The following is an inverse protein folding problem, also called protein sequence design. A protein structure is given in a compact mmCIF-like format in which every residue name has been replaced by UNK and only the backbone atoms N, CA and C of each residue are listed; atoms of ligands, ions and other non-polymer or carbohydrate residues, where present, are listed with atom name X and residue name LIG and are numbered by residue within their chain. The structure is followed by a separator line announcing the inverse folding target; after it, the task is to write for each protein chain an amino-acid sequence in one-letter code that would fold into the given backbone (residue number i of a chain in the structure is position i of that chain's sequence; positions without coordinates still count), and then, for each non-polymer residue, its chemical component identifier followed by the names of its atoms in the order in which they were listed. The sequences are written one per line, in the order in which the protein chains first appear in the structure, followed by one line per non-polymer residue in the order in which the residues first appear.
data_IF_945106110454
#
_entry.id   IF_945106110454
#
_cell.length_a   1.000
_cell.length_b   1.000
_cell.length_c   1.000
_cell.angle_alpha   90.00
_cell.angle_beta   90.00
_cell.angle_gamma   90.00
#
_symmetry.space_group_name_H-M   'P 1'
#
loop_
_entity.id
_entity.type
_entity.pdbx_description
1 polymer ?
#
# COMPACT_ATOMS: atom_id res chain seq x y z
N UNK A 1 -1.19 3.78 -15.23
CA UNK A 1 -0.25 4.83 -15.63
C UNK A 1 -0.26 4.61 -16.78
N UNK A 2 -0.95 4.31 -17.93
CA UNK A 2 -0.76 4.99 -19.44
C UNK A 2 -1.56 6.15 -19.64
N UNK A 3 -2.36 6.75 -18.91
CA UNK A 3 -3.33 8.08 -18.85
C UNK A 3 -2.74 9.27 -18.63
N UNK A 4 -1.25 9.06 -18.37
CA UNK A 4 -0.62 10.26 -18.20
C UNK A 4 0.55 10.53 -18.88
N UNK A 5 0.82 10.09 -20.11
CA UNK A 5 1.06 10.64 -21.17
C UNK A 5 3.14 10.18 -21.13
N UNK A 6 3.62 9.97 -19.86
CA UNK A 6 4.86 9.05 -19.51
C UNK A 6 5.02 8.10 -20.30
N UNK A 7 6.23 8.73 -21.14
CA UNK A 7 7.09 7.36 -21.82
C UNK A 7 7.81 6.42 -20.80
N UNK A 8 7.90 4.99 -21.01
CA UNK A 8 8.38 4.51 -20.03
C UNK A 8 9.75 4.57 -20.21
N UNK A 9 10.29 4.41 -18.81
CA UNK A 9 11.81 4.49 -18.65
C UNK A 9 12.47 2.98 -18.83
N UNK A 10 13.51 3.44 -20.27
CA UNK A 10 13.85 2.36 -21.17
C UNK A 10 15.14 1.72 -20.70
N UNK A 11 15.52 2.02 -19.00
CA UNK A 11 16.48 1.20 -18.16
C UNK A 11 15.83 1.63 -16.81
N UNK A 12 15.62 0.25 -16.33
CA UNK A 12 15.67 0.21 -14.80
C UNK A 12 16.53 -0.38 -14.18
N UNK A 13 17.25 0.09 -13.76
CA UNK A 13 18.56 -0.63 -13.12
C UNK A 13 18.24 -1.65 -12.25
N UNK A 14 18.58 -2.69 -12.09
CA UNK A 14 18.15 -4.03 -10.87
C UNK A 14 18.24 -3.78 -9.86
N UNK A 15 17.24 -4.33 -9.44
CA UNK A 15 16.97 -4.35 -7.61
C UNK A 15 17.86 -4.88 -6.83
N UNK A 16 18.43 -4.07 -5.99
CA UNK A 16 19.70 -4.92 -5.24
C UNK A 16 18.78 -5.93 -4.35
N UNK A 17 19.38 -7.27 -4.31
CA UNK A 17 18.84 -7.99 -3.20
C UNK A 17 18.59 -7.86 -1.88
N UNK A 18 19.11 -7.16 -1.06
CA UNK A 18 19.15 -6.81 -0.19
C UNK A 18 17.84 -5.49 0.09
N UNK A 19 17.42 -4.86 -0.95
CA UNK A 19 16.69 -3.73 -1.00
C UNK A 19 15.35 -4.58 -1.61
N UNK A 20 15.26 -6.00 -2.46
CA UNK A 20 14.13 -6.71 -2.66
C UNK A 20 13.29 -6.99 -1.53
N UNK A 21 14.38 -7.77 -0.75
CA UNK A 21 14.04 -8.82 0.57
C UNK A 21 13.96 -7.69 1.51
N UNK A 22 14.24 -6.73 1.99
CA UNK A 22 13.37 -5.71 3.03
C UNK A 22 11.82 -5.53 2.58
N UNK A 23 11.77 -4.87 0.90
CA UNK A 23 10.51 -4.78 1.28
C UNK A 23 9.31 -5.87 0.29
N UNK A 24 10.10 -6.95 0.27
CA UNK A 24 9.66 -8.21 0.45
C UNK A 24 8.63 -8.44 1.80
N UNK A 25 9.53 -8.59 2.59
CA UNK A 25 9.24 -8.75 3.83
C UNK A 25 8.47 -7.80 4.52
N UNK A 26 7.93 -6.82 4.09
CA UNK A 26 7.51 -5.65 4.47
C UNK A 26 5.93 -6.00 4.12
N UNK A 27 5.94 -6.28 2.78
CA UNK A 27 4.94 -6.43 2.11
C UNK A 27 3.95 -8.10 2.58
N UNK A 28 5.33 -8.93 2.83
CA UNK A 28 4.29 -10.14 2.95
C UNK A 28 3.88 -10.06 4.84
N UNK A 29 4.37 -8.95 5.53
CA UNK A 29 4.18 -8.96 6.92
C UNK A 29 3.00 -8.27 7.17
N UNK A 30 2.65 -7.35 5.98
CA UNK A 30 0.98 -6.74 6.03
C UNK A 30 0.00 -7.64 5.35
N UNK A 31 0.43 -8.43 4.56
CA UNK A 31 -0.21 -9.57 3.53
C UNK A 31 -0.63 -10.64 4.76
N UNK A 32 -0.02 -10.76 5.59
CA UNK A 32 0.23 -11.87 6.50
C UNK A 32 -1.05 -11.37 7.49
N UNK A 33 -0.87 -9.96 8.22
CA UNK A 33 -2.00 -9.36 8.71
C UNK A 33 -3.60 -8.96 8.16
N UNK A 34 -3.63 -8.69 7.32
CA UNK A 34 -4.69 -8.80 6.38
C UNK A 34 -5.35 -10.13 6.22
N UNK A 35 -4.70 -11.28 5.88
CA UNK A 35 -5.16 -12.48 5.93
C UNK A 35 -5.87 -13.31 7.02
N UNK A 36 -4.74 -12.48 7.99
CA UNK A 36 -5.62 -13.08 9.62
C UNK A 36 -6.71 -12.24 9.86
N UNK A 37 -7.08 -11.28 9.93
CA UNK A 37 -8.10 -10.35 10.11
C UNK A 37 -9.30 -10.54 9.16
N UNK A 38 -9.13 -10.87 7.98
CA UNK A 38 -10.22 -11.28 7.04
C UNK A 38 -10.76 -13.16 7.60
N UNK A 39 -9.46 -13.82 7.64
CA UNK A 39 -9.84 -14.85 8.40
C UNK A 39 -10.45 -15.22 9.22
N UNK A 40 -10.34 -14.04 10.32
CA UNK A 40 -10.61 -14.23 11.79
C UNK A 40 -12.23 -13.75 11.39
N UNK A 41 -12.52 -12.54 10.80
CA UNK A 41 -14.00 -11.80 10.05
C UNK A 41 -14.87 -12.63 9.49
N UNK A 42 -14.38 -13.63 8.57
CA UNK A 42 -14.73 -14.72 7.80
C UNK A 42 -15.48 -15.84 9.05
N UNK A 43 -14.34 -16.60 10.06
CA UNK A 43 -14.49 -17.27 10.97
C UNK A 43 -15.96 -16.54 11.57
N UNK A 44 -16.04 -15.31 12.33
CA UNK A 44 -16.86 -15.09 13.26
C UNK A 44 -18.19 -15.02 12.22
N UNK A 45 -17.97 -14.34 10.87
CA UNK A 45 -19.43 -14.67 10.62
C UNK A 45 -19.72 -15.86 9.83
N UNK A 46 -18.64 -17.18 9.95
CA UNK A 46 -19.54 -18.44 9.79
C UNK A 46 -19.75 -18.76 10.74
N UNK A 47 -19.58 -18.41 12.18
CA UNK A 47 -20.21 -18.50 13.57
C UNK A 47 -21.21 -18.08 13.67
N UNK A 48 -21.54 -16.55 13.10
CA UNK A 48 -23.06 -16.02 13.38
C UNK A 48 -24.16 -17.14 12.17
N UNK A 49 -23.43 -17.30 10.91
CA UNK A 49 -23.89 -17.75 10.67
C UNK A 49 -24.82 -19.14 10.55
N UNK A 50 -24.01 -20.45 11.48
CA UNK A 50 -24.18 -21.46 12.63
C UNK A 50 -25.22 -21.02 13.67
N UNK A 51 -24.92 -20.03 14.32
CA UNK A 51 -26.25 -19.57 15.33
C UNK A 51 -27.58 -19.45 15.20
N UNK A 52 -27.55 -19.21 13.67
CA UNK A 52 -28.91 -18.68 12.67
C UNK A 52 -29.12 -19.80 12.08
N UNK A 53 -29.04 -20.83 11.39
CA UNK A 53 -29.24 -22.32 11.43
C UNK A 53 -30.45 -23.08 11.86
N UNK A 54 -30.36 -22.51 13.39
CA UNK A 54 -31.28 -23.13 13.99
C UNK A 54 -32.74 -22.48 14.09
N UNK A 55 -32.84 -21.54 13.73
CA UNK A 55 -33.86 -20.39 13.46
C UNK A 55 -34.81 -20.24 12.28
N UNK A 56 -35.28 -21.03 11.51
CA UNK A 56 -35.68 -20.65 10.10
C UNK A 56 -37.36 -20.45 10.34
N UNK A 57 -37.95 -19.63 10.38
CA UNK A 57 -39.10 -18.98 9.63
C UNK A 57 -39.93 -17.81 9.50
N UNK A 58 -38.68 -17.12 10.75
CA UNK A 58 -39.37 -15.41 11.21
C UNK A 58 -38.46 -14.93 11.32
N UNK A 59 -36.63 -15.42 11.03
CA UNK A 59 -35.45 -14.67 11.14
C UNK A 59 -34.77 -13.85 10.10
N UNK A 60 -35.14 -13.43 8.72
CA UNK A 60 -34.99 -13.06 7.92
C UNK A 60 -34.31 -11.11 8.31
N UNK A 61 -35.62 -10.48 9.04
CA UNK A 61 -35.46 -9.55 9.73
C UNK A 61 -34.74 -9.60 10.93
N UNK A 62 -33.90 -10.73 11.26
CA UNK A 62 -32.74 -10.62 12.59
C UNK A 62 -31.65 -11.11 12.60
N UNK A 63 -31.56 -11.50 11.67
CA UNK A 63 -30.02 -12.42 11.59
C UNK A 63 -29.08 -11.53 10.70
N UNK A 64 -29.19 -10.07 10.17
CA UNK A 64 -28.44 -9.07 9.66
C UNK A 64 -28.04 -8.00 10.72
N UNK A 65 -28.92 -8.18 11.87
CA UNK A 65 -28.51 -7.26 12.74
C UNK A 65 -27.32 -7.21 13.57
N UNK A 66 -26.16 -6.47 13.26
CA UNK A 66 -25.01 -6.14 14.22
C UNK A 66 -25.55 -5.50 15.33
N UNK A 67 -24.91 -5.60 16.09
CA UNK A 67 -25.57 -4.35 17.77
C UNK A 67 -25.96 -2.83 17.43
N UNK A 68 -25.35 -2.36 16.27
CA UNK A 68 -25.22 -1.15 15.56
C UNK A 68 -27.04 -1.69 14.59
N UNK A 69 -27.45 -2.31 13.97
CA UNK A 69 -28.52 -2.08 13.22
C UNK A 69 -29.59 -1.94 14.21
N UNK A 70 -29.60 -2.95 15.38
CA UNK A 70 -30.48 -2.58 16.34
C UNK A 70 -30.63 -1.16 16.91
N UNK A 71 -29.99 -0.80 17.10
CA UNK A 71 -29.37 0.54 17.59
C UNK A 71 -30.38 1.71 16.50
N UNK A 72 -29.84 1.51 15.07
CA UNK A 72 -30.33 2.19 14.11
C UNK A 72 -31.89 1.83 14.03
N UNK A 73 -32.53 0.40 14.38
CA UNK A 73 -33.80 0.55 13.94
C UNK A 73 -34.49 0.77 15.32
N UNK A 74 -34.18 0.98 15.92
CA UNK A 74 -34.72 1.18 17.54
C UNK A 74 -34.57 3.11 17.21
N UNK A 75 -33.45 3.70 16.46
CA UNK A 75 -33.76 5.38 16.45
C UNK A 75 -34.59 5.47 15.34
N UNK A 76 -34.75 4.44 14.47
CA UNK A 76 -35.66 4.94 13.11
C UNK A 76 -37.46 4.57 13.55
N UNK A 77 -37.51 4.16 14.86
CA UNK A 77 -38.72 4.11 15.38
C UNK A 77 -39.08 5.36 16.23
N UNK A 78 -38.18 5.95 17.12
CA UNK A 78 -38.51 7.12 17.72
C UNK A 78 -37.97 8.21 16.62
N UNK A 79 -37.39 8.78 15.42
CA UNK A 79 -37.60 9.44 14.76
C UNK A 79 -38.41 9.32 13.57
N UNK A 80 -39.30 9.93 13.00
CA UNK A 80 -40.23 9.74 12.06
C UNK A 80 -39.40 10.30 10.93
N UNK A 81 -38.97 11.44 10.92
CA UNK A 81 -37.95 12.10 9.83
C UNK A 81 -37.07 11.29 9.27
N UNK A 82 -36.05 10.29 10.07
CA UNK A 82 -35.43 9.33 9.87
C UNK A 82 -35.85 8.15 8.86
N UNK A 83 -36.86 8.12 9.67
CA UNK A 83 -37.76 6.83 8.92
C UNK A 83 -37.81 6.96 7.58
N UNK A 84 -38.72 8.31 7.19
CA UNK A 84 -39.32 8.55 6.27
C UNK A 84 -38.72 8.97 4.86
N UNK A 85 -37.37 9.43 5.45
CA UNK A 85 -36.38 10.09 4.33
C UNK A 85 -34.92 9.46 4.36
N UNK A 86 -34.72 8.33 4.92
CA UNK A 86 -33.65 7.50 4.89
C UNK A 86 -34.05 6.11 5.15
N UNK A 87 -34.46 5.81 6.07
CA UNK A 87 -34.36 4.40 6.01
C UNK A 87 -35.35 3.37 5.26
N UNK A 88 -36.52 4.05 5.13
CA UNK A 88 -37.55 3.17 4.33
C UNK A 88 -37.53 3.49 2.97
N UNK A 89 -36.95 4.68 2.11
CA UNK A 89 -36.50 4.44 0.67
C UNK A 89 -35.70 3.88 0.34
N UNK A 90 -34.73 4.10 1.43
CA UNK A 90 -33.67 2.34 1.17
C UNK A 90 -33.58 1.35 1.31
N UNK A 91 -34.26 0.61 2.21
CA UNK A 91 -34.97 -0.54 2.14
C UNK A 91 -36.09 -0.36 0.63
N UNK A 92 -36.60 0.26 0.35
CA UNK A 92 -37.63 0.07 -0.83
C UNK A 92 -36.65 -0.41 -2.04
N UNK A 93 -35.64 0.46 -2.08
CA UNK A 93 -34.92 0.97 -3.23
C UNK A 93 -33.95 -1.11 -3.56
N UNK A 94 -33.37 -1.29 -2.25
CA UNK A 94 -32.55 -2.53 -1.99
C UNK A 94 -34.02 -3.62 -2.48
N UNK A 95 -34.73 -4.12 -2.06
CA UNK A 95 -35.78 -4.67 -2.57
C UNK A 95 -36.46 -4.39 -3.99
N UNK A 96 -36.35 -3.04 -4.63
CA UNK A 96 -36.41 -3.33 -6.00
C UNK A 96 -35.27 -3.92 -6.67
N UNK A 97 -33.85 -3.53 -6.20
CA UNK A 97 -32.97 -3.95 -7.19
C UNK A 97 -32.51 -5.29 -6.47
N UNK A 98 -33.12 -5.82 -5.69
CA UNK A 98 -32.96 -7.13 -5.92
C UNK A 98 -34.21 -8.05 -6.00
N UNK A 99 -35.40 -7.70 -6.34
CA UNK A 99 -36.55 -8.18 -7.29
C UNK A 99 -35.67 -8.31 -8.89
N UNK A 100 -35.22 -7.12 -9.34
CA UNK A 100 -34.81 -6.81 -10.47
C UNK A 100 -33.93 -7.64 -11.16
N UNK A 101 -33.00 -7.73 -10.56
CA UNK A 101 -31.82 -8.72 -10.60
C UNK A 101 -32.35 -10.33 -10.58
N UNK A 102 -32.68 -10.96 -9.62
CA UNK A 102 -33.44 -12.04 -9.57
C UNK A 102 -34.27 -12.40 -10.94
N UNK A 103 -35.08 -11.50 -11.51
CA UNK A 103 -35.68 -11.79 -12.68
C UNK A 103 -35.00 -11.25 -13.68
N UNK A 104 -33.63 -10.52 -14.08
CA UNK A 104 -32.80 -10.45 -14.86
C UNK A 104 -31.74 -11.65 -14.75
N UNK A 105 -31.63 -12.37 -13.90
CA UNK A 105 -30.87 -13.47 -13.71
C UNK A 105 -31.82 -14.77 -14.29
N UNK A 106 -32.60 -14.43 -14.11
CA UNK A 106 -33.69 -15.86 -14.68
C UNK A 106 -34.04 -15.32 -15.83
N UNK A 107 -33.83 -15.06 -16.79
CA UNK A 107 -34.09 -14.29 -17.70
C UNK A 107 -36.03 -13.96 -17.93
N UNK A 108 -36.52 -13.68 -16.90
CA UNK A 108 -37.83 -13.43 -17.08
C UNK A 108 -37.87 -12.26 -17.34
N UNK A 109 -39.59 -11.85 -17.83
CA UNK A 109 -39.89 -10.64 -18.00
C UNK A 109 -39.89 -9.76 -16.61
N UNK A 110 -39.73 -8.59 -16.85
CA UNK A 110 -38.97 -7.59 -15.87
C UNK A 110 -40.57 -7.31 -15.46
N UNK A 111 -40.92 -7.18 -14.14
CA UNK A 111 -42.32 -6.57 -13.42
C UNK A 111 -42.10 -5.10 -13.60
N UNK A 112 -43.47 -5.22 -14.33
CA UNK A 112 -43.79 -3.23 -14.36
C UNK A 112 -43.79 -2.57 -13.05
N UNK A 113 -44.55 -3.34 -11.59
CA UNK A 113 -44.64 -2.71 -10.54
C UNK A 113 -44.30 -3.86 -9.72
N UNK A 114 -43.49 -3.39 -9.02
CA UNK A 114 -42.97 -4.11 -7.77
C UNK A 114 -43.40 -3.81 -6.78
N UNK A 115 -44.01 -4.54 -6.07
CA UNK A 115 -44.82 -4.28 -4.61
C UNK A 115 -44.32 -3.79 -3.87
N UNK A 116 -44.73 -2.81 -2.86
CA UNK A 116 -44.11 -2.19 -1.88
C UNK A 116 -44.35 -3.14 -0.47
N UNK A 117 -42.88 -2.91 -0.13
CA UNK A 117 -42.77 -3.64 1.14
C UNK A 117 -43.44 -3.41 2.41
N UNK A 118 -43.99 -3.68 2.93
CA UNK A 118 -43.79 -3.14 4.23
C UNK A 118 -43.54 -2.84 5.16
N UNK A 119 -44.11 -1.57 5.95
CA UNK A 119 -43.43 -0.11 6.21
C UNK A 119 -42.37 -0.34 7.43
N UNK A 120 -42.70 -1.52 8.48
CA UNK A 120 -41.64 -2.14 9.09
C UNK A 120 -40.09 -3.19 8.80
N UNK A 121 -40.67 -3.65 7.61
CA UNK A 121 -39.60 -4.15 6.99
C UNK A 121 -38.64 -3.87 6.32
N UNK A 122 -39.16 -2.80 5.49
CA UNK A 122 -38.71 -1.52 5.13
C UNK A 122 -37.57 -0.97 6.33
N UNK A 123 -37.97 -0.25 6.94
CA UNK A 123 -37.01 -0.03 8.03
C UNK A 123 -36.01 -0.86 8.08
N UNK A 124 -36.39 -2.15 8.31
CA UNK A 124 -35.63 -2.67 9.22
C UNK A 124 -34.60 -3.44 8.09
N UNK A 125 -34.53 -3.47 6.67
CA UNK A 125 -33.70 -3.72 5.48
C UNK A 125 -32.79 -2.30 5.46
N UNK A 126 -33.46 -1.09 5.24
CA UNK A 126 -32.58 -0.06 5.28
C UNK A 126 -31.78 0.45 6.59
N UNK A 127 -32.37 -0.16 7.85
CA UNK A 127 -31.57 -0.01 9.19
C UNK A 127 -29.95 -0.51 8.84
N UNK A 128 -30.15 -2.10 8.34
CA UNK A 128 -29.07 -2.86 8.14
C UNK A 128 -27.95 -2.49 7.17
N UNK A 129 -28.40 -2.27 5.70
CA UNK A 129 -27.98 -1.50 5.05
C UNK A 129 -27.20 -0.50 5.28
N UNK A 130 -27.51 0.55 6.45
CA UNK A 130 -27.01 1.65 6.48
C UNK A 130 -25.89 1.37 7.74
N UNK A 131 -25.72 0.65 8.75
CA UNK A 131 -25.23 0.26 9.28
C UNK A 131 -24.15 -0.38 8.93
N UNK A 132 -24.32 -1.18 7.90
CA UNK A 132 -23.21 -1.89 7.25
C UNK A 132 -22.06 -0.63 6.62
N UNK A 133 -22.53 0.03 5.22
CA UNK A 133 -22.05 1.38 4.74
C UNK A 133 -21.71 1.91 5.72
N UNK A 134 -22.34 2.24 6.72
CA UNK A 134 -21.40 2.83 8.25
C UNK A 134 -20.10 2.10 8.68
N UNK A 135 -20.12 1.35 8.76
CA UNK A 135 -19.07 0.01 9.46
C UNK A 135 -17.58 0.03 8.58
N UNK A 136 -18.11 -0.15 7.39
CA UNK A 136 -17.20 -0.28 6.34
C UNK A 136 -16.45 1.06 5.95
N UNK A 137 -17.41 2.88 6.18
CA UNK A 137 -16.82 3.71 5.65
C UNK A 137 -16.06 4.16 6.89
N UNK A 138 -16.42 3.56 8.39
CA UNK A 138 -15.63 3.84 9.51
C UNK A 138 -13.94 2.58 9.02
N UNK A 139 -14.51 1.36 8.90
CA UNK A 139 -12.79 0.68 7.97
C UNK A 139 -12.13 1.35 6.87
N UNK A 140 -12.67 1.91 6.04
CA UNK A 140 -11.75 2.48 4.73
C UNK A 140 -11.25 3.97 5.30
N UNK A 141 -11.54 4.43 6.49
CA UNK A 141 -11.16 5.89 7.30
C UNK A 141 -10.03 5.47 7.90
N UNK A 142 -10.02 4.52 8.62
CA UNK A 142 -8.84 4.06 9.70
C UNK A 142 -7.94 3.72 8.48
N UNK A 143 -8.01 3.01 7.69
CA UNK A 143 -6.91 2.49 6.50
C UNK A 143 -6.34 3.63 6.48
N UNK A 144 -7.41 4.49 5.70
CA UNK A 144 -6.83 6.18 5.19
C UNK A 144 -6.13 6.81 6.25
N UNK A 145 -6.25 6.80 7.16
CA UNK A 145 -5.18 7.77 8.05
C UNK A 145 -4.46 6.84 8.58
N UNK A 146 -4.32 5.59 8.60
CA UNK A 146 -2.69 4.38 8.99
C UNK A 146 -2.06 4.66 7.57
N UNK A 147 -2.36 4.23 6.61
CA UNK A 147 -1.57 4.64 5.50
C UNK A 147 -1.11 6.16 5.19
N UNK A 148 -1.76 7.23 5.65
CA UNK A 148 -2.00 8.76 5.45
C UNK A 148 0.24 8.53 6.46
N UNK A 149 -0.70 8.10 8.17
CA UNK A 149 0.93 8.02 8.96
C UNK A 149 1.81 7.29 8.89
N UNK A 150 1.85 6.17 7.53
CA UNK A 150 2.95 5.23 7.00
C UNK A 150 3.62 5.79 5.99
N UNK A 151 3.13 6.38 5.20
CA UNK A 151 3.82 7.60 4.00
C UNK A 151 4.65 8.39 4.55
N UNK A 152 4.49 9.20 5.87
CA UNK A 152 5.19 9.94 6.51
C UNK A 152 7.05 9.34 7.28
N UNK A 153 6.50 8.34 7.70
CA UNK A 153 7.61 7.32 8.52
C UNK A 153 8.49 6.57 7.27
N UNK A 154 8.25 6.31 6.02
CA UNK A 154 8.64 5.69 5.05
C UNK A 154 9.70 6.90 4.72
N UNK A 155 8.63 8.12 4.00
CA UNK A 155 9.45 9.57 4.08
C UNK A 155 11.17 9.58 4.73
N UNK A 156 10.60 9.96 5.76
CA UNK A 156 11.91 9.83 7.34
C UNK A 156 12.83 8.89 6.91
N UNK A 157 12.68 7.86 6.87
CA UNK A 157 13.20 6.33 6.64
C UNK A 157 14.15 6.69 5.47
N UNK A 158 13.69 6.86 4.48
CA UNK A 158 14.31 6.95 2.86
C UNK A 158 15.17 8.48 2.99
N UNK A 159 14.77 9.10 3.42
CA UNK A 159 15.72 10.49 3.85
C UNK A 159 17.13 9.78 4.31
N UNK A 160 16.99 8.98 5.58
CA UNK A 160 18.11 9.03 6.51
C UNK A 160 18.99 8.31 5.56
N UNK A 161 18.45 7.11 5.23
CA UNK A 161 19.40 6.10 4.36
C UNK A 161 20.08 6.91 3.04
N UNK A 162 19.32 7.95 2.46
CA UNK A 162 19.90 8.58 1.15
C UNK A 162 21.26 9.56 1.96
N UNK A 163 20.81 10.42 2.97
CA UNK A 163 22.02 10.97 3.50
C UNK A 163 23.41 9.90 4.09
N UNK A 164 22.77 8.39 4.51
CA UNK A 164 24.00 7.43 4.76
C UNK A 164 24.60 6.97 3.32
N UNK A 165 23.95 6.85 2.43
CA UNK A 165 24.88 6.72 1.20
C UNK A 165 25.73 7.89 0.36
N UNK A 166 25.00 9.41 0.68
CA UNK A 166 25.72 10.23 0.52
C UNK A 166 27.45 10.79 1.04
N UNK A 167 27.16 10.21 2.62
CA UNK A 167 28.52 10.34 3.27
C UNK A 167 29.32 9.38 2.80
N UNK A 168 29.02 8.22 2.55
CA UNK A 168 29.89 7.26 1.62
C UNK A 168 30.50 7.53 0.61
N UNK A 169 29.32 8.34 -0.15
CA UNK A 169 30.16 8.73 -1.80
C UNK A 169 30.86 9.77 -1.48
N UNK A 170 31.03 10.52 -0.16
CA UNK A 170 31.74 11.85 -0.25
C UNK A 170 33.17 11.08 0.40
N UNK A 171 33.19 9.98 1.19
CA UNK A 171 34.20 9.59 1.70
C UNK A 171 35.29 8.58 0.73
N UNK A 172 34.60 8.05 -0.12
CA UNK A 172 35.20 7.02 -1.19
C UNK A 172 35.78 8.13 -2.48
N UNK A 173 35.21 8.94 -2.55
CA UNK A 173 35.50 10.27 -3.23
C UNK A 173 36.76 11.20 -2.92
N UNK A 174 36.84 11.42 -1.66
CA UNK A 174 38.17 12.10 -1.09
C UNK A 174 39.13 11.27 -0.61
N UNK A 175 38.81 9.92 -0.36
CA UNK A 175 39.71 8.80 -0.47
C UNK A 175 40.37 8.67 -1.91
N UNK A 176 39.81 8.57 -2.90
CA UNK A 176 40.15 8.10 -4.24
C UNK A 176 40.66 9.86 -5.01
N UNK A 177 41.09 10.42 -4.13
CA UNK A 177 41.34 11.96 -4.50
C UNK A 177 42.48 12.34 -4.03
N UNK A 178 42.97 11.62 -2.61
CA UNK A 178 44.35 11.32 -2.08
C UNK A 178 45.15 10.53 -2.79
N UNK A 179 44.27 8.97 -3.38
CA UNK A 179 45.16 7.85 -3.61
C UNK A 179 45.67 8.69 -4.85
N UNK A 180 44.95 9.62 -6.18
CA UNK A 180 45.61 10.27 -6.62
C UNK A 180 46.39 10.74 -7.06
N UNK A 181 46.57 12.33 -5.72
CA UNK A 181 47.34 12.78 -5.16
C UNK A 181 48.63 12.16 -5.35
N UNK A 182 48.77 10.52 -4.34
CA UNK A 182 49.62 9.93 -4.26
C UNK A 182 50.24 9.37 -5.42
N UNK A 183 49.60 9.00 -6.06
CA UNK A 183 49.84 8.48 -7.27
C UNK A 183 50.69 9.25 -8.55
N UNK A 184 50.25 11.00 -8.52
CA UNK A 184 51.41 12.27 -9.33
C UNK A 184 52.45 11.67 -8.94
N UNK A 185 52.39 11.69 -7.04
CA UNK A 185 54.34 11.94 -6.49
C UNK A 185 54.81 11.33 -6.80
N UNK A 186 54.35 9.68 -6.89
CA UNK A 186 55.21 8.94 -7.00
C UNK A 186 55.96 9.05 -8.62
N UNK A 187 54.74 9.40 -9.60
CA UNK A 187 55.26 9.21 -11.38
C UNK A 187 56.25 10.73 -10.93
N UNK A 188 56.17 11.72 -10.49
CA UNK A 188 57.02 13.25 -10.34
C UNK A 188 58.41 12.41 -9.90
N UNK A 189 58.46 12.02 -8.40
CA UNK A 189 59.31 10.96 -8.03
C UNK A 189 60.24 10.06 -9.05
N UNK A 190 59.40 9.23 -9.96
CA UNK A 190 60.13 7.99 -10.73
C UNK A 190 60.56 9.57 -11.72
N UNK A 191 59.95 10.03 -12.58
CA UNK A 191 60.48 10.78 -13.75
C UNK A 191 62.02 11.75 -13.19
N UNK A 192 61.88 11.97 -11.92
CA UNK A 192 63.11 12.81 -11.78
C UNK A 192 64.51 11.94 -11.38
N UNK A 193 64.25 10.57 -10.84
CA UNK A 193 64.97 9.72 -10.39
C UNK A 193 65.60 9.10 -11.82
N UNK A 194 65.04 8.97 -12.78
CA UNK A 194 65.39 8.29 -14.21
C UNK A 194 65.89 9.86 -15.01
N UNK A 195 65.77 10.90 -15.13
CA UNK A 195 66.45 11.98 -15.22
C UNK A 195 67.80 12.24 -14.60
N UNK A 196 68.16 12.20 -13.06
CA UNK A 196 69.04 11.74 -12.33
C UNK A 196 69.67 10.81 -12.56
N UNK A 197 69.57 9.57 -13.22
CA UNK A 197 70.40 8.29 -13.44
C UNK A 197 71.03 8.35 -15.27
N UNK A 198 70.15 8.80 -15.54
CA UNK A 198 70.41 9.36 -16.91
C UNK A 198 72.03 10.70 -16.91
N UNK A 199 71.74 11.86 -16.34
CA UNK A 199 72.62 12.95 -15.86
C UNK A 199 74.05 12.11 -15.75
N UNK A 200 73.78 10.88 -14.46
CA UNK A 200 75.27 10.45 -13.82
C UNK A 200 75.52 9.61 -15.12
N UNK A 201 75.00 8.70 -15.71
CA UNK A 201 75.83 7.32 -17.00
C UNK A 201 76.24 8.63 -17.85
N UNK A 202 75.60 10.02 -18.00
CA UNK A 202 76.21 10.51 -19.37
C UNK A 202 77.77 11.93 -18.64
N UNK A 203 77.67 11.84 -17.09
CA UNK A 203 78.65 12.31 -16.43
C UNK A 203 79.81 11.17 -16.56
N UNK A 204 79.70 9.76 -16.28
CA UNK A 204 80.84 8.38 -16.24
C UNK A 204 81.05 8.80 -17.44
N UNK A 205 80.14 8.82 -18.32
CA UNK A 205 80.68 8.12 -20.17
C UNK A 205 81.82 8.94 -20.32
N UNK A 206 81.97 10.65 -19.91
CA UNK A 206 82.71 11.15 -20.23
C UNK A 206 83.56 11.90 -19.33
N UNK A 207 84.03 10.67 -18.07
CA UNK A 207 85.26 11.18 -17.50
C UNK A 207 85.93 9.95 -18.20
N UNK A 208 85.08 8.79 -18.31
CA UNK A 208 86.05 7.61 -19.32
C UNK A 208 86.57 7.63 -19.98
N UNK A 209 86.23 8.82 -20.89
CA UNK A 209 86.88 9.21 -22.59
C UNK A 209 87.61 10.44 -21.99
N UNK A 210 88.44 10.69 -21.30
CA UNK A 210 89.30 11.29 -21.24
C UNK A 210 90.51 11.44 -20.24
N UNK A 211 90.65 9.37 -20.49
CA UNK A 211 91.82 8.88 -19.83
C UNK A 211 92.57 8.00 -21.13
N UNK A 212 92.19 7.81 -22.12
CA UNK A 212 92.87 7.49 -23.47
C UNK A 212 94.11 8.47 -24.02
#
# INVERSE_FOLDING_TARGET
MRILGMSQPKYIPPLNNALAIQTGSELVGELLIFIIAVSLLLLEFSRQARNEALKNSQHQAEKIATPFSKVLKTFAQNNSIFKKYICAPAGQIIHWIETRSKMHMLRLPQPKRVPKLSEDMAISMGANLLSEVFTMGLGLLLIYIESSRKAKKDKVKNDLHRENQEKLRIEIETLNNLLDWQKKQIYIIHSLLLFAFQSFKSQNLSCSLNID
#
